data_IF_478034836944
#
_entry.id   IF_478034836944
#
_cell.length_a   1.000
_cell.length_b   1.000
_cell.length_c   1.000
_cell.angle_alpha   90.00
_cell.angle_beta   90.00
_cell.angle_gamma   90.00
#
_symmetry.space_group_name_H-M   'P 1'
#
loop_
_entity.id
_entity.type
_entity.pdbx_description
1 polymer ?
#
# COMPACT_ATOMS: atom_id res chain seq x y z
N UNK A 1 -4.74 8.14 -7.55
CA UNK A 1 -4.77 6.77 -8.18
C UNK A 1 -5.79 6.44 -8.44
N UNK A 2 -5.99 5.64 -9.19
CA UNK A 2 -6.97 5.44 -10.64
C UNK A 2 -7.75 4.98 -9.93
N UNK A 3 -7.24 3.56 -9.07
CA UNK A 3 -8.50 2.47 -8.77
C UNK A 3 -9.47 3.59 -7.46
N UNK A 4 -9.12 4.13 -6.62
CA UNK A 4 -10.22 5.05 -5.30
C UNK A 4 -11.01 5.84 -6.61
N UNK A 5 -10.46 6.67 -7.23
CA UNK A 5 -10.63 7.81 -8.35
C UNK A 5 -11.76 6.59 -9.25
N UNK A 6 -11.68 5.63 -10.14
CA UNK A 6 -12.61 4.94 -11.17
C UNK A 6 -13.57 4.44 -10.05
N UNK A 7 -13.63 4.12 -8.46
CA UNK A 7 -14.83 3.37 -8.04
C UNK A 7 -15.28 4.34 -7.82
N UNK A 8 -15.12 5.94 -7.10
CA UNK A 8 -15.77 6.49 -6.76
C UNK A 8 -16.58 7.03 -8.31
N UNK A 9 -16.05 7.32 -9.16
CA UNK A 9 -16.80 7.46 -10.68
C UNK A 9 -17.89 6.46 -11.10
N UNK A 10 -18.09 5.52 -10.08
CA UNK A 10 -19.21 4.49 -10.50
C UNK A 10 -18.42 3.79 -11.96
N UNK A 11 -17.63 3.71 -12.36
CA UNK A 11 -16.90 2.85 -13.55
C UNK A 11 -16.58 1.82 -12.72
N UNK A 12 -16.53 1.31 -13.78
CA UNK A 12 -16.47 -0.51 -13.76
C UNK A 12 -15.41 -1.23 -12.89
N UNK A 13 -14.94 -1.35 -11.83
CA UNK A 13 -13.67 -1.57 -11.31
C UNK A 13 -13.52 -3.27 -10.78
N UNK A 14 -13.03 -3.70 -11.57
CA UNK A 14 -13.28 -5.47 -11.21
C UNK A 14 -11.68 -5.59 -10.22
N UNK A 15 -12.11 -6.07 -8.75
CA UNK A 15 -11.54 -6.71 -7.55
C UNK A 15 -11.47 -8.29 -8.10
N UNK A 16 -10.48 -8.69 -7.28
CA UNK A 16 -10.52 -9.98 -7.32
C UNK A 16 -10.87 -10.91 -6.21
N UNK A 17 -10.71 -11.95 -5.88
CA UNK A 17 -11.14 -12.40 -4.33
C UNK A 17 -10.07 -12.19 -3.70
N UNK A 18 -8.97 -12.02 -3.62
CA UNK A 18 -7.71 -11.83 -2.85
C UNK A 18 -6.86 -10.96 -2.80
N UNK A 19 -7.18 -9.63 -1.97
CA UNK A 19 -6.62 -8.05 -2.61
C UNK A 19 -5.49 -8.29 -1.60
N UNK A 20 -4.47 -7.92 -2.10
CA UNK A 20 -3.36 -7.54 -1.14
C UNK A 20 -2.61 -5.69 -1.67
N UNK A 21 -3.19 -5.22 -1.02
CA UNK A 21 -3.12 -3.82 -0.70
C UNK A 21 -1.38 -3.52 0.08
N UNK A 22 -0.19 -3.00 -0.51
CA UNK A 22 0.91 -2.37 -0.12
C UNK A 22 0.80 -0.51 0.34
N UNK A 23 0.95 -0.47 1.47
CA UNK A 23 1.28 1.36 2.22
C UNK A 23 0.46 1.07 3.39
N UNK A 24 0.69 2.40 4.12
CA UNK A 24 0.38 2.09 5.63
C UNK A 24 -0.18 3.79 5.77
N UNK A 25 -0.37 4.29 4.86
CA UNK A 25 -1.63 5.75 4.92
C UNK A 25 -3.09 5.72 4.50
N UNK A 26 -3.49 6.78 4.94
CA UNK A 26 -5.10 7.08 5.25
C UNK A 26 -5.73 5.88 3.72
N UNK A 27 -5.15 6.92 2.69
CA UNK A 27 -5.07 5.98 0.86
C UNK A 27 -5.03 4.37 0.89
N UNK A 28 -3.96 3.82 2.03
CA UNK A 28 -3.80 2.39 1.61
C UNK A 28 -5.29 1.52 2.12
N UNK A 29 -5.22 2.15 3.28
CA UNK A 29 -6.80 2.16 4.17
C UNK A 29 -8.37 2.07 3.54
N UNK A 30 -8.58 3.29 2.85
CA UNK A 30 -9.45 3.35 1.70
C UNK A 30 -10.06 2.63 0.59
N UNK A 31 -8.16 2.06 0.21
CA UNK A 31 -8.04 1.30 -0.82
C UNK A 31 -8.36 -0.08 -0.54
N UNK A 32 -8.24 -0.82 0.79
CA UNK A 32 -8.63 -1.84 1.57
C UNK A 32 -10.29 -1.92 1.40
N UNK A 33 -10.69 -1.43 2.22
CA UNK A 33 -12.15 -1.15 2.48
C UNK A 33 -12.99 -1.04 1.11
N UNK A 34 -12.32 -0.42 0.17
CA UNK A 34 -13.18 0.03 -1.22
C UNK A 34 -12.89 -1.53 -1.77
N UNK A 35 -11.77 -2.28 -1.69
CA UNK A 35 -11.68 -3.54 -2.11
C UNK A 35 -12.90 -4.24 -1.47
N UNK A 36 -13.45 -4.52 -0.41
CA UNK A 36 -14.12 -4.98 0.26
C UNK A 36 -15.28 -4.75 -0.34
N UNK A 37 -16.26 -3.18 -0.42
CA UNK A 37 -17.21 -3.25 -0.88
C UNK A 37 -17.49 -3.47 -2.27
N UNK A 38 -16.34 -4.14 -3.31
CA UNK A 38 -16.63 -4.12 -4.47
C UNK A 38 -16.51 -5.39 -4.54
N UNK A 39 -16.57 -6.07 -3.10
CA UNK A 39 -16.78 -7.79 -3.30
C UNK A 39 -15.58 -8.45 -3.65
N UNK A 40 -14.69 -8.29 -2.64
CA UNK A 40 -13.32 -8.76 -2.49
C UNK A 40 -13.46 -9.76 -1.09
N UNK A 41 -12.54 -11.05 -1.05
CA UNK A 41 -13.90 -12.07 -0.04
C UNK A 41 -12.58 -11.96 1.22
N UNK A 42 -11.17 -11.60 0.47
CA UNK A 42 -10.16 -11.29 1.47
C UNK A 42 -9.45 -10.16 1.03
N UNK A 43 -9.23 -9.13 2.05
CA UNK A 43 -8.74 -7.93 1.83
C UNK A 43 -7.35 -8.17 3.11
N UNK A 44 -6.28 -7.78 2.85
CA UNK A 44 -4.65 -7.82 3.61
C UNK A 44 -4.56 -6.53 3.12
N UNK A 45 -3.57 -6.00 4.00
CA UNK A 45 -3.10 -4.54 3.77
C UNK A 45 -1.66 -5.00 4.40
N UNK A 46 -0.51 -4.72 3.93
CA UNK A 46 0.96 -5.30 4.20
C UNK A 46 1.69 -2.98 4.30
N UNK A 47 2.41 -2.83 5.25
CA UNK A 47 2.69 -1.83 5.56
C UNK A 47 4.33 -2.22 5.97
N UNK A 48 5.40 -0.96 6.12
CA UNK A 48 6.80 -0.92 6.47
C UNK A 48 6.82 -1.05 8.10
N UNK A 49 5.73 0.03 8.23
CA UNK A 49 5.98 0.78 9.78
C UNK A 49 5.45 -0.24 10.48
N UNK A 50 6.00 0.27 11.82
CA UNK A 50 5.62 -0.17 13.05
C UNK A 50 3.57 -0.02 13.39
N UNK A 51 3.39 -0.56 14.24
CA UNK A 51 1.82 -0.20 14.67
C UNK A 51 1.46 1.07 15.16
N UNK A 52 2.91 1.28 15.84
CA UNK A 52 2.79 2.96 16.50
C UNK A 52 3.49 4.17 15.37
N UNK A 53 3.78 3.69 14.27
CA UNK A 53 4.48 4.15 13.55
C UNK A 53 3.66 4.71 11.73
N UNK A 54 2.77 3.60 11.97
CA UNK A 54 1.47 3.67 10.87
C UNK A 54 0.44 4.87 10.73
N UNK A 55 1.07 5.97 9.25
CA UNK A 55 0.83 7.06 9.18
C UNK A 55 -0.85 7.32 9.05
N UNK A 56 -1.38 6.16 8.76
CA UNK A 56 -2.82 6.35 8.60
C UNK A 56 -3.44 6.50 10.56
N UNK A 57 -4.33 6.85 10.34
CA UNK A 57 -5.16 7.54 11.67
C UNK A 57 -5.88 6.00 12.29
N UNK A 58 -5.70 6.07 13.87
CA UNK A 58 -6.04 4.65 14.22
C UNK A 58 -7.25 4.32 14.25
N UNK A 59 -8.37 5.62 14.33
CA UNK A 59 -9.58 5.37 14.23
C UNK A 59 -10.10 4.53 12.88
N UNK A 60 -9.46 5.10 11.88
CA UNK A 60 -9.78 4.34 10.29
C UNK A 60 -8.93 2.97 9.65
N UNK A 61 -7.81 2.46 10.78
CA UNK A 61 -7.46 1.08 10.69
C UNK A 61 -8.24 0.59 11.56
N UNK A 62 -8.54 0.80 12.75
CA UNK A 62 -9.66 0.14 14.09
C UNK A 62 -10.27 -0.15 12.79
N UNK A 63 -11.63 0.49 12.22
CA UNK A 63 -12.74 0.15 11.28
C UNK A 63 -11.73 -0.51 10.48
N UNK A 64 -11.04 -0.47 9.38
CA UNK A 64 -10.51 -1.86 8.80
C UNK A 64 -10.48 -2.96 9.29
N UNK A 65 -10.00 -3.03 10.61
CA UNK A 65 -9.98 -4.09 11.36
C UNK A 65 -10.76 -4.89 11.83
N UNK A 66 -11.99 -4.04 11.97
CA UNK A 66 -13.38 -4.14 12.39
C UNK A 66 -14.10 -4.94 11.14
N UNK A 67 -14.09 -4.13 10.00
CA UNK A 67 -14.34 -4.74 8.58
C UNK A 67 -14.24 -5.63 8.02
N UNK A 68 -12.99 -6.58 8.99
CA UNK A 68 -12.15 -7.82 8.71
C UNK A 68 -10.97 -7.54 7.50
N UNK A 69 -10.25 -6.41 7.26
CA UNK A 69 -8.85 -6.23 7.16
C UNK A 69 -7.79 -6.88 7.38
N UNK A 70 -7.18 -7.71 7.04
CA UNK A 70 -6.12 -8.72 7.91
C UNK A 70 -4.82 -7.30 7.89
N UNK A 71 -4.21 -6.67 8.96
CA UNK A 71 -3.35 -5.60 8.57
C UNK A 71 -2.00 -6.45 9.29
N UNK A 72 -1.14 -6.29 8.27
CA UNK A 72 0.38 -6.86 8.22
C UNK A 72 1.69 -5.58 8.27
N UNK A 73 1.82 -5.45 9.77
CA UNK A 73 2.65 -4.31 10.51
C UNK A 73 4.28 -4.77 9.85
N UNK A 74 5.11 -3.97 9.90
CA UNK A 74 6.13 -3.93 9.59
C UNK A 74 6.77 -5.36 8.34
N UNK A 75 5.89 -5.51 7.48
CA UNK A 75 6.32 -6.73 6.38
C UNK A 75 6.57 -5.46 5.02
N UNK A 76 7.60 -5.43 4.24
CA UNK A 76 7.49 -4.65 2.82
C UNK A 76 7.35 -5.75 1.87
N UNK A 77 7.14 -5.33 0.73
CA UNK A 77 6.90 -6.60 -0.30
C UNK A 77 8.56 -7.10 -1.03
N UNK A 78 8.78 -8.44 -0.73
CA UNK A 78 10.00 -8.74 -1.58
C UNK A 78 9.96 -9.12 -2.98
N UNK A 79 8.88 -9.54 -3.06
CA UNK A 79 8.90 -10.62 -4.12
C UNK A 79 7.22 -10.92 -4.53
N UNK A 80 6.50 -10.65 -5.98
CA UNK A 80 5.03 -10.68 -6.40
C UNK A 80 5.76 -12.72 -7.13
N UNK A 81 4.96 -13.47 -6.95
CA UNK A 81 4.19 -14.85 -7.01
C UNK A 81 3.91 -14.50 -8.08
N UNK A 82 4.12 -15.31 -9.51
CA UNK A 82 3.32 -15.33 -10.53
C UNK A 82 4.21 -16.02 -11.72
N UNK A 83 3.21 -15.94 -13.05
CA UNK A 83 3.60 -16.18 -14.03
C UNK A 83 3.96 -15.02 -15.33
N UNK A 84 3.89 -13.72 -14.90
CA UNK A 84 3.51 -12.56 -15.78
C UNK A 84 2.15 -12.02 -15.85
N UNK A 85 1.54 -13.26 -15.78
CA UNK A 85 0.21 -12.54 -16.60
C UNK A 85 -1.25 -12.62 -14.93
N UNK A 86 -0.86 -13.77 -14.16
CA UNK A 86 -1.29 -13.92 -12.97
C UNK A 86 -0.84 -13.85 -11.76
N UNK A 87 -1.01 -13.32 -10.47
CA UNK A 87 -0.82 -12.97 -9.89
C UNK A 87 -0.99 -14.28 -8.75
N UNK A 88 -0.57 -15.05 -7.90
CA UNK A 88 -0.70 -16.00 -7.22
C UNK A 88 -0.29 -15.79 -5.32
N UNK A 89 -0.01 -15.24 -5.32
CA UNK A 89 0.87 -14.60 -3.77
C UNK A 89 2.04 -13.36 -4.16
N UNK A 90 2.17 -12.81 -3.01
CA UNK A 90 3.57 -11.98 -2.42
C UNK A 90 4.60 -12.77 -1.26
N UNK A 91 5.51 -12.66 -1.64
CA UNK A 91 6.51 -12.68 -0.73
C UNK A 91 7.06 -11.20 -0.37
N UNK A 92 6.62 -11.15 1.34
CA UNK A 92 6.84 -10.27 2.12
C UNK A 92 8.18 -10.53 3.09
N UNK A 93 9.12 -9.89 3.33
CA UNK A 93 10.61 -9.47 4.15
C UNK A 93 10.18 -8.41 5.37
N UNK A 94 10.31 -9.57 6.48
CA UNK A 94 10.38 -8.37 7.53
C UNK A 94 11.06 -6.80 7.62
N UNK A 95 10.01 -6.01 8.15
CA UNK A 95 10.92 -4.24 8.10
C UNK A 95 11.22 -4.34 9.40
N UNK A 96 12.57 -4.01 9.73
CA UNK A 96 13.26 -4.08 10.99
C UNK A 96 12.40 -2.68 11.36
N UNK A 97 12.77 -1.26 10.52
CA UNK A 97 12.42 -0.17 10.82
C UNK A 97 12.52 0.44 9.58
N UNK A 98 11.13 1.36 9.51
CA UNK A 98 10.55 2.33 8.16
C UNK A 98 11.60 3.14 8.33
N UNK A 99 12.09 4.00 9.48
CA UNK A 99 12.51 5.48 9.58
C UNK A 99 14.03 5.53 10.30
N UNK A 100 15.31 6.16 10.04
CA UNK A 100 16.61 6.07 10.43
C UNK A 100 16.02 7.02 11.95
N UNK A 101 17.45 6.70 12.28
CA UNK A 101 17.68 7.85 13.56
C UNK A 101 16.93 9.42 13.61
N UNK A 102 16.95 9.76 12.31
CA UNK A 102 16.75 11.32 11.95
C UNK A 102 15.52 11.61 11.62
N UNK A 103 14.73 10.36 11.59
CA UNK A 103 13.04 10.20 11.25
C UNK A 103 12.98 10.24 9.56
N UNK A 104 14.07 10.25 8.50
CA UNK A 104 14.02 9.67 6.86
C UNK A 104 13.30 8.51 7.00
N UNK A 105 12.44 8.72 6.06
CA UNK A 105 12.41 7.30 5.32
C UNK A 105 13.64 6.49 4.92
N UNK A 106 13.48 5.61 5.21
CA UNK A 106 15.01 4.57 5.08
C UNK A 106 14.88 3.00 5.57
N UNK A 107 14.13 1.99 5.02
CA UNK A 107 13.54 1.39 5.64
C UNK A 107 15.19 0.15 5.41
N UNK A 108 14.98 -0.74 6.75
CA UNK A 108 15.83 -1.89 6.66
C UNK A 108 15.56 -2.64 7.21
N UNK A 109 15.63 -4.27 6.66
CA UNK A 109 15.01 -5.75 6.47
C UNK A 109 15.74 -6.28 6.73
N UNK A 110 15.23 -7.55 7.77
CA UNK A 110 15.44 -8.49 8.17
C UNK A 110 15.35 -10.16 7.06
N UNK A 111 16.09 -10.00 5.62
CA UNK A 111 16.12 -10.73 4.49
C UNK A 111 15.49 -12.13 5.08
N UNK A 112 16.06 -12.71 6.30
CA UNK A 112 16.12 -14.36 6.91
C UNK A 112 14.72 -14.38 7.48
N UNK A 113 14.09 -13.32 7.77
CA UNK A 113 12.46 -13.73 7.77
C UNK A 113 11.43 -12.85 6.84
N UNK A 114 10.95 -14.16 6.33
CA UNK A 114 10.28 -14.11 5.07
C UNK A 114 8.69 -14.60 5.58
N UNK A 115 7.79 -14.56 4.83
CA UNK A 115 6.51 -15.07 4.90
C UNK A 115 5.66 -14.49 3.51
N UNK A 116 5.01 -15.48 3.11
CA UNK A 116 4.15 -15.32 1.97
C UNK A 116 2.56 -15.30 2.23
N UNK A 117 2.04 -14.07 1.48
CA UNK A 117 0.97 -13.79 1.36
C UNK A 117 0.06 -14.92 0.05
N UNK A 118 -1.07 -15.24 0.24
CA UNK A 118 -1.42 -16.12 -1.23
C UNK A 118 -2.82 -14.44 -1.38
N UNK A 119 -2.63 -14.57 -2.77
CA UNK A 119 -3.37 -13.13 -3.49
C UNK A 119 -3.36 -13.19 -4.93
N UNK A 120 -4.30 -12.62 -5.43
CA UNK A 120 -4.78 -12.93 -6.76
C UNK A 120 -4.52 -11.21 -7.65
N UNK A 121 -4.32 -10.11 -6.69
CA UNK A 121 -3.94 -8.71 -6.85
C UNK A 121 -3.85 -8.10 -5.77
N UNK A 122 -2.68 -7.49 -6.70
CA UNK A 122 -2.16 -6.49 -5.41
C UNK A 122 -2.29 -5.00 -6.06
N UNK A 123 -2.70 -4.43 -5.10
CA UNK A 123 -2.52 -2.78 -5.24
C UNK A 123 -1.55 -1.60 -4.39
N UNK A 124 -0.83 -1.18 -5.24
CA UNK A 124 -0.04 -0.42 -4.56
C UNK A 124 -0.64 1.45 -3.97
N UNK A 125 -0.45 1.51 -3.41
CA UNK A 125 -0.94 2.82 -1.91
C UNK A 125 0.42 3.63 -1.13
N UNK A 126 1.61 3.69 -1.68
CA UNK A 126 2.37 4.15 -1.43
C UNK A 126 3.13 5.36 -1.68
N UNK A 127 2.04 5.85 -1.96
CA UNK A 127 1.75 7.52 -1.83
C UNK A 127 1.93 8.12 -3.56
N UNK A 128 2.06 9.04 -3.30
CA UNK A 128 2.15 9.59 -5.45
C UNK A 128 3.00 11.04 -5.23
N UNK A 129 3.66 11.37 -6.48
CA UNK A 129 5.41 12.25 -6.77
C UNK A 129 4.37 13.17 -7.39
N UNK A 130 4.81 14.62 -7.70
CA UNK A 130 3.95 15.57 -8.86
C UNK A 130 4.37 15.00 -10.32
N UNK A 131 3.70 15.15 -11.32
CA UNK A 131 4.25 15.08 -12.60
C UNK A 131 4.41 16.18 -13.21
N UNK A 132 5.93 16.90 -13.07
CA UNK A 132 6.32 17.97 -13.56
C UNK A 132 6.50 18.33 -15.17
N UNK A 133 6.49 17.19 -16.03
CA UNK A 133 6.43 17.56 -17.36
C UNK A 133 5.62 18.60 -18.24
N UNK A 134 4.81 19.15 -17.60
CA UNK A 134 4.07 20.19 -18.13
C UNK A 134 4.27 22.15 -17.13
N UNK A 135 4.97 21.63 -16.17
CA UNK A 135 5.89 22.38 -15.18
C UNK A 135 6.61 23.57 -16.14
N UNK A 136 6.82 25.06 -16.45
CA UNK A 136 7.50 25.71 -17.34
C UNK A 136 9.51 25.87 -16.46
N UNK A 137 10.02 25.70 -16.76
CA UNK A 137 11.64 25.91 -16.43
C UNK A 137 11.58 26.92 -16.05
N UNK A 138 11.22 28.22 -15.50
CA UNK A 138 11.09 29.58 -14.72
C UNK A 138 10.28 29.26 -13.84
N UNK A 139 9.89 28.51 -13.55
CA UNK A 139 9.44 27.82 -12.12
C UNK A 139 10.38 27.02 -11.31
N UNK A 140 11.06 27.88 -10.04
CA UNK A 140 11.79 26.84 -9.43
C UNK A 140 10.74 25.67 -8.92
N UNK A 141 11.59 24.51 -8.56
CA UNK A 141 11.11 23.03 -7.68
C UNK A 141 12.32 22.46 -6.64
N UNK A 142 11.44 22.15 -5.91
CA UNK A 142 12.57 21.24 -4.68
C UNK A 142 13.47 20.46 -4.66
N UNK A 143 14.16 19.31 -4.48
CA UNK A 143 14.28 18.13 -4.59
C UNK A 143 13.69 17.35 -4.08
N UNK A 144 11.92 17.58 -3.36
CA UNK A 144 11.05 16.60 -3.47
C UNK A 144 10.00 16.90 -4.31
N UNK A 145 10.18 17.52 -5.47
CA UNK A 145 8.85 17.71 -6.83
C UNK A 145 8.27 18.85 -6.67
N UNK A 146 7.88 19.67 -5.48
CA UNK A 146 7.31 20.61 -4.92
C UNK A 146 7.74 21.88 -5.77
N UNK A 147 6.56 22.97 -6.18
CA UNK A 147 7.18 24.01 -6.51
C UNK A 147 6.80 25.00 -5.29
#
# INVERSE_FOLDING_TARGET
>A
MDFLRDANLKREVKVKDKVLVIGGGNVATDVALTALRLGAKEVQLACLESREEIPAYEEEIQQAIDEGVGINVSWGPKRILGDGKKVIGVELVRCVSAFDKEGRFNPSYDEKVTKTIETDMVILAIGQTSDLALVPESVKTTEEGTI
#
